data_IF_350508644713
#
_entry.id   IF_350508644713
#
_cell.length_a   1.000
_cell.length_b   1.000
_cell.length_c   1.000
_cell.angle_alpha   90.00
_cell.angle_beta   90.00
_cell.angle_gamma   90.00
#
_symmetry.space_group_name_H-M   'P 1'
#
loop_
_entity.id
_entity.type
_entity.pdbx_description
1 polymer ?
#
# COMPACT_ATOMS: atom_id res chain seq x y z
N UNK A 1 45.82 -14.06 -75.91
CA UNK A 1 45.99 -15.73 -75.32
C UNK A 1 46.75 -15.48 -74.19
N UNK A 2 46.62 -15.84 -73.12
CA UNK A 2 46.63 -16.24 -71.86
C UNK A 2 46.12 -15.20 -71.15
N UNK A 3 44.85 -15.64 -69.60
CA UNK A 3 45.27 -17.16 -69.50
C UNK A 3 43.86 -16.33 -67.63
N UNK A 4 43.07 -17.05 -67.37
CA UNK A 4 42.36 -16.74 -66.16
C UNK A 4 42.41 -17.70 -65.68
N UNK A 5 42.95 -16.72 -63.97
CA UNK A 5 43.21 -17.85 -62.59
C UNK A 5 41.82 -16.64 -61.80
N UNK A 6 41.01 -17.47 -60.90
CA UNK A 6 40.08 -17.15 -60.30
C UNK A 6 40.74 -17.14 -58.83
N UNK A 7 41.26 -16.02 -57.70
CA UNK A 7 41.38 -16.35 -56.35
C UNK A 7 40.21 -16.09 -55.34
N UNK A 8 39.93 -17.56 -55.21
CA UNK A 8 38.97 -17.81 -54.06
C UNK A 8 39.76 -18.25 -52.62
N UNK A 9 39.88 -17.03 -51.41
CA UNK A 9 39.59 -17.56 -50.42
C UNK A 9 39.32 -16.43 -49.22
N UNK A 10 38.51 -16.87 -48.25
CA UNK A 10 38.00 -16.50 -47.03
C UNK A 10 38.52 -14.95 -46.39
N UNK A 11 37.06 -14.28 -46.15
CA UNK A 11 37.08 -13.93 -44.67
C UNK A 11 35.56 -13.86 -44.56
N UNK A 12 35.46 -14.31 -43.35
CA UNK A 12 34.35 -14.33 -42.60
C UNK A 12 34.72 -13.34 -41.37
N UNK A 13 33.07 -12.63 -42.04
CA UNK A 13 32.77 -11.92 -40.96
C UNK A 13 31.39 -11.70 -40.72
N UNK A 14 30.77 -12.31 -40.03
CA UNK A 14 29.80 -12.66 -39.11
C UNK A 14 29.66 -11.52 -37.93
N UNK A 15 28.59 -10.14 -38.33
CA UNK A 15 28.32 -8.94 -37.38
C UNK A 15 26.94 -9.12 -37.47
N UNK A 16 26.19 -9.79 -36.48
CA UNK A 16 26.15 -9.24 -35.52
C UNK A 16 25.24 -7.79 -35.41
N UNK A 17 23.62 -7.85 -35.80
CA UNK A 17 23.53 -6.71 -35.83
C UNK A 17 21.82 -6.86 -35.16
N UNK A 18 21.91 -7.40 -33.95
CA UNK A 18 20.29 -7.59 -33.19
C UNK A 18 21.39 -7.09 -31.85
N UNK A 19 20.66 -6.09 -31.29
CA UNK A 19 19.75 -5.68 -29.61
C UNK A 19 20.22 -4.41 -29.86
N UNK A 20 18.84 -3.75 -30.30
CA UNK A 20 18.41 -2.28 -29.72
C UNK A 20 17.59 -2.70 -28.79
N UNK A 21 17.47 -2.74 -27.68
CA UNK A 21 16.04 -3.17 -26.79
C UNK A 21 16.35 -1.63 -25.93
N UNK A 22 15.28 -1.27 -25.77
CA UNK A 22 15.19 -0.13 -24.82
C UNK A 22 15.53 -0.35 -23.79
N UNK A 23 16.83 0.55 -23.17
CA UNK A 23 17.14 0.26 -21.62
C UNK A 23 17.16 1.68 -21.03
N UNK A 24 15.38 1.82 -21.02
CA UNK A 24 14.72 2.67 -20.05
C UNK A 24 14.01 2.44 -19.17
N UNK A 25 13.99 0.81 -18.50
CA UNK A 25 13.09 0.67 -17.06
C UNK A 25 14.09 0.01 -16.08
N UNK A 26 15.32 -0.10 -15.95
CA UNK A 26 15.61 -0.39 -14.59
C UNK A 26 16.82 -0.07 -13.79
N UNK A 27 16.34 1.17 -12.96
CA UNK A 27 17.24 1.75 -11.88
C UNK A 27 17.21 1.23 -10.74
N UNK A 28 15.99 0.80 -10.17
CA UNK A 28 15.15 0.13 -9.27
C UNK A 28 15.74 -1.44 -8.21
N UNK A 29 16.56 -2.01 -9.52
CA UNK A 29 16.97 -3.16 -8.91
C UNK A 29 18.22 -3.34 -7.89
N UNK A 30 18.60 -2.25 -8.03
CA UNK A 30 20.18 -2.40 -7.24
C UNK A 30 20.11 -1.55 -5.79
N UNK A 31 19.12 -1.63 -5.06
CA UNK A 31 18.94 -1.44 -3.22
C UNK A 31 18.63 -2.49 -2.72
N UNK A 32 17.39 -3.11 -3.69
CA UNK A 32 16.88 -4.30 -2.88
C UNK A 32 15.34 -4.05 -2.36
N UNK A 33 15.29 -2.67 -2.11
CA UNK A 33 13.79 -2.19 -1.34
C UNK A 33 12.90 -2.20 -2.06
N UNK A 34 12.21 -2.67 -2.59
CA UNK A 34 10.86 -2.88 -3.40
C UNK A 34 9.70 -1.67 -2.45
N UNK A 35 9.72 -0.54 -3.06
CA UNK A 35 8.90 0.69 -2.78
C UNK A 35 7.31 -0.03 -2.87
N UNK A 36 6.51 -0.06 -2.27
CA UNK A 36 5.27 -0.68 -2.47
C UNK A 36 4.10 0.22 -3.35
N UNK A 37 3.50 -1.01 -3.98
CA UNK A 37 2.76 -0.21 -5.45
C UNK A 37 1.14 -0.08 -4.89
N UNK A 38 0.96 -0.85 -4.32
CA UNK A 38 -0.44 -1.14 -3.72
C UNK A 38 -0.71 -1.51 -2.73
N UNK A 39 -2.00 -0.75 -1.91
CA UNK A 39 -2.89 -1.68 -0.50
C UNK A 39 -4.42 -1.24 -0.67
N UNK A 40 -4.68 -3.04 -0.79
CA UNK A 40 -5.42 -3.62 -0.63
C UNK A 40 -6.33 -3.35 0.52
N UNK A 41 -7.68 -2.99 0.76
CA UNK A 41 -8.32 -2.87 2.11
C UNK A 41 -9.19 -3.86 1.57
N UNK A 42 -10.29 -5.04 2.88
CA UNK A 42 -11.06 -5.61 2.91
C UNK A 42 -11.80 -5.38 4.06
N UNK A 43 -13.09 -4.87 3.90
CA UNK A 43 -13.72 -5.21 5.64
C UNK A 43 -15.11 -6.14 5.17
N UNK A 44 -15.42 -7.00 6.35
CA UNK A 44 -17.30 -7.08 6.19
C UNK A 44 -17.82 -6.57 7.53
N UNK A 45 -19.02 -7.41 7.46
CA UNK A 45 -19.89 -7.34 8.78
C UNK A 45 -20.78 -8.38 8.65
N UNK A 46 -21.27 -8.63 9.88
CA UNK A 46 -22.98 -9.51 9.71
C UNK A 46 -24.00 -8.44 10.44
N UNK A 47 -23.65 -7.17 10.83
CA UNK A 47 -24.11 -6.54 11.74
C UNK A 47 -24.73 -5.12 11.12
N UNK A 48 -23.57 -5.02 10.36
CA UNK A 48 -23.91 -3.81 9.43
C UNK A 48 -23.99 -3.58 8.45
N UNK A 49 -25.05 -2.90 7.21
CA UNK A 49 -24.32 -2.83 5.95
C UNK A 49 -23.81 -1.26 5.73
N UNK A 50 -23.31 -1.10 6.26
CA UNK A 50 -22.36 0.13 6.19
C UNK A 50 -21.57 0.62 7.06
N UNK A 51 -20.09 0.75 6.43
CA UNK A 51 -19.06 1.11 7.37
C UNK A 51 -18.73 2.53 6.97
N UNK A 52 -18.18 3.14 7.57
CA UNK A 52 -17.52 4.57 7.51
C UNK A 52 -15.89 4.05 7.63
N UNK A 53 -15.31 4.46 6.34
CA UNK A 53 -13.93 4.50 5.96
C UNK A 53 -13.34 6.32 6.04
N UNK A 54 -12.44 6.09 6.93
CA UNK A 54 -11.51 7.16 6.77
C UNK A 54 -10.47 6.95 6.28
N UNK A 55 -9.77 7.33 4.91
CA UNK A 55 -8.51 6.86 4.05
C UNK A 55 -7.55 8.24 3.96
N UNK A 56 -6.71 7.98 4.85
CA UNK A 56 -5.28 9.33 4.10
C UNK A 56 -3.90 8.44 3.56
N UNK A 57 -3.36 9.13 2.77
CA UNK A 57 -2.16 8.70 1.66
C UNK A 57 -1.15 9.75 2.33
N UNK A 58 -1.93 11.41 2.84
CA UNK A 58 -0.69 11.73 3.81
C UNK A 58 -1.24 12.41 4.94
N UNK A 59 -0.63 11.71 5.95
CA UNK A 59 -0.45 12.01 7.76
C UNK A 59 1.18 12.49 8.36
N UNK A 60 1.06 12.95 8.94
CA UNK A 60 2.46 13.11 10.20
C UNK A 60 1.96 12.26 11.56
N UNK A 61 2.88 11.17 11.75
CA UNK A 61 2.93 11.02 13.36
C UNK A 61 3.62 12.06 14.02
N UNK A 62 2.91 12.57 15.26
CA UNK A 62 3.09 13.47 15.89
C UNK A 62 3.41 12.87 17.43
N UNK A 63 4.01 13.35 18.47
CA UNK A 63 4.17 12.64 19.46
C UNK A 63 3.02 12.98 20.53
N UNK A 64 2.38 11.67 21.42
CA UNK A 64 1.10 11.96 21.88
C UNK A 64 1.18 12.87 22.90
N UNK A 65 0.50 14.25 23.07
CA UNK A 65 0.57 15.11 24.05
C UNK A 65 0.85 14.63 25.61
N UNK A 66 -0.34 13.69 25.90
CA UNK A 66 -0.28 12.97 26.89
C UNK A 66 0.85 12.50 27.83
N UNK A 67 1.53 11.58 26.75
CA UNK A 67 2.89 11.01 27.14
C UNK A 67 3.75 11.09 25.62
N UNK A 68 4.35 11.84 25.75
CA UNK A 68 5.37 12.55 24.33
C UNK A 68 6.34 11.27 23.99
N UNK A 69 7.13 10.94 24.79
CA UNK A 69 7.93 9.78 24.87
C UNK A 69 8.02 8.35 25.10
N UNK A 70 6.65 8.48 25.57
CA UNK A 70 6.32 7.05 26.01
C UNK A 70 5.37 6.13 25.16
N UNK A 71 4.22 6.88 24.87
CA UNK A 71 3.16 6.49 24.02
C UNK A 71 3.98 5.92 22.61
N UNK A 72 2.58 5.62 22.01
CA UNK A 72 2.85 5.31 20.13
C UNK A 72 2.61 6.80 19.36
N UNK A 73 3.04 7.19 18.86
CA UNK A 73 2.78 8.65 18.17
C UNK A 73 0.95 8.58 17.61
N UNK A 74 0.67 9.78 17.56
CA UNK A 74 -0.46 9.77 16.65
C UNK A 74 -0.49 10.01 15.38
N UNK A 75 -0.93 9.69 14.27
CA UNK A 75 -1.82 10.27 13.24
C UNK A 75 -2.19 11.82 13.15
N UNK A 76 -2.11 12.92 12.66
CA UNK A 76 -2.22 14.34 11.99
C UNK A 76 -2.64 13.97 10.91
N UNK A 77 -3.63 13.84 10.34
CA UNK A 77 -3.79 13.86 8.89
C UNK A 77 -4.01 15.21 8.29
N UNK A 78 -3.46 15.17 6.64
CA UNK A 78 -3.10 16.49 6.49
C UNK A 78 -3.96 16.15 5.51
N UNK A 79 -4.39 15.20 4.55
CA UNK A 79 -5.16 15.00 3.18
C UNK A 79 -5.89 13.83 3.69
N UNK A 80 -7.05 14.09 3.56
CA UNK A 80 -8.35 12.56 4.28
C UNK A 80 -9.39 12.65 2.96
N UNK A 81 -9.98 11.68 2.98
CA UNK A 81 -11.16 11.09 2.34
C UNK A 81 -11.97 10.18 3.69
N UNK A 82 -13.40 10.94 4.02
CA UNK A 82 -14.56 10.42 4.39
C UNK A 82 -15.07 9.61 3.83
N UNK A 83 -15.45 8.23 3.93
CA UNK A 83 -16.53 7.80 2.67
C UNK A 83 -17.19 6.32 3.12
N UNK A 84 -18.55 6.53 3.09
CA UNK A 84 -19.39 5.33 3.67
C UNK A 84 -19.35 4.06 2.42
N UNK A 85 -19.31 2.96 3.40
CA UNK A 85 -19.27 1.81 1.56
C UNK A 85 -19.97 0.64 2.58
N UNK A 86 -20.81 -0.01 1.42
CA UNK A 86 -21.12 -1.05 1.58
C UNK A 86 -20.33 -2.35 1.94
N UNK A 87 -20.97 -2.83 3.06
CA UNK A 87 -20.53 -4.52 3.05
C UNK A 87 -20.87 -5.67 2.59
N UNK A 88 -20.11 -6.54 1.95
CA UNK A 88 -18.67 -6.73 2.18
C UNK A 88 -18.01 -5.37 0.96
N UNK A 89 -16.84 -5.10 1.54
CA UNK A 89 -16.01 -4.24 0.61
C UNK A 89 -14.96 -4.91 0.34
N UNK A 90 -13.93 -4.51 -0.39
CA UNK A 90 -12.47 -4.86 -1.04
C UNK A 90 -12.31 -3.84 -2.48
N UNK A 91 -11.20 -3.46 -1.86
CA UNK A 91 -10.33 -2.05 -2.89
C UNK A 91 -9.13 -2.01 -2.88
N UNK A 92 -8.32 -1.55 -3.63
CA UNK A 92 -6.83 -1.47 -4.07
C UNK A 92 -6.40 0.12 -4.26
N UNK A 93 -5.95 0.74 -3.62
CA UNK A 93 -5.29 2.17 -3.66
C UNK A 93 -4.12 1.98 -4.30
N UNK A 94 -3.65 2.75 -5.21
CA UNK A 94 -2.26 2.81 -5.75
C UNK A 94 -1.55 3.68 -4.37
N UNK A 95 -0.33 3.30 -3.85
CA UNK A 95 0.48 3.83 -3.47
C UNK A 95 0.66 5.49 -4.30
N UNK A 96 0.99 6.85 -3.40
CA UNK A 96 1.43 8.13 -3.73
C UNK A 96 3.12 8.31 -3.68
N UNK A 97 3.56 8.92 -3.88
CA UNK A 97 5.22 9.02 -3.35
C UNK A 97 5.55 9.14 -2.00
N UNK A 98 4.30 9.36 -1.27
CA UNK A 98 4.95 9.28 0.11
C UNK A 98 4.84 7.89 0.70
N UNK A 99 4.26 7.01 0.29
CA UNK A 99 4.23 5.70 0.29
C UNK A 99 4.17 5.38 1.84
N UNK A 100 2.67 5.69 1.85
CA UNK A 100 2.18 5.68 3.59
C UNK A 100 0.47 5.69 3.36
N UNK A 101 -0.16 4.97 4.47
CA UNK A 101 -1.71 5.19 4.34
C UNK A 101 -1.97 5.29 5.88
N UNK A 102 -3.31 6.02 6.19
CA UNK A 102 -3.59 5.47 7.21
C UNK A 102 -5.23 5.15 6.96
N UNK A 103 -5.48 3.87 7.80
CA UNK A 103 -6.75 3.67 7.32
C UNK A 103 -7.39 3.13 8.73
N UNK A 104 -8.65 3.81 8.44
CA UNK A 104 -9.64 3.91 9.78
C UNK A 104 -11.39 3.27 9.69
N UNK A 105 -11.81 2.35 10.36
CA UNK A 105 -13.09 2.18 9.95
C UNK A 105 -13.56 2.20 11.24
N UNK A 106 -15.13 2.48 11.10
CA UNK A 106 -16.17 2.42 12.16
C UNK A 106 -17.52 2.13 12.07
N UNK A 107 -18.47 1.78 12.38
CA UNK A 107 -19.70 1.36 11.92
C UNK A 107 -20.33 3.10 11.23
N UNK A 108 -21.21 2.87 10.38
CA UNK A 108 -21.55 4.19 10.16
C UNK A 108 -22.96 4.58 10.76
N UNK A 109 -23.78 3.38 11.22
CA UNK A 109 -24.59 3.79 12.33
C UNK A 109 -24.11 3.74 13.76
N UNK A 110 -24.73 3.92 14.77
CA UNK A 110 -24.78 4.24 15.92
C UNK A 110 -25.09 2.94 16.85
N UNK A 111 -24.56 2.21 15.93
CA UNK A 111 -24.54 0.83 17.15
C UNK A 111 -23.70 -0.12 17.42
N UNK A 112 -23.77 -1.10 18.09
CA UNK A 112 -22.55 -2.25 18.07
C UNK A 112 -22.59 -2.92 16.98
N UNK A 113 -21.67 -3.35 16.79
CA UNK A 113 -21.50 -3.82 15.57
C UNK A 113 -20.17 -4.76 15.32
N UNK A 114 -19.73 -5.93 14.62
CA UNK A 114 -18.91 -6.89 14.84
C UNK A 114 -18.12 -6.66 13.54
N UNK A 115 -17.41 -6.43 13.36
CA UNK A 115 -16.57 -5.86 12.10
C UNK A 115 -15.47 -6.57 12.06
N UNK A 116 -14.80 -7.30 10.68
CA UNK A 116 -13.09 -8.02 10.19
C UNK A 116 -12.31 -6.71 9.14
N UNK A 117 -11.37 -6.46 9.13
CA UNK A 117 -10.72 -6.14 8.52
C UNK A 117 -9.14 -6.43 8.18
N UNK A 118 -8.94 -6.56 7.11
CA UNK A 118 -8.05 -6.71 6.45
C UNK A 118 -7.60 -6.07 5.52
N UNK A 119 -5.85 -5.77 5.87
CA UNK A 119 -4.89 -4.74 5.15
C UNK A 119 -3.88 -5.66 4.43
N UNK A 120 -3.84 -5.42 3.20
CA UNK A 120 -2.44 -6.01 2.61
C UNK A 120 -1.82 -5.07 1.80
N UNK A 121 -0.60 -5.10 1.50
CA UNK A 121 0.57 -4.02 0.84
C UNK A 121 0.98 -5.38 -0.22
N UNK A 122 0.87 -5.26 -1.26
CA UNK A 122 1.57 -5.45 -2.54
C UNK A 122 1.34 -6.94 -2.45
N UNK A 123 0.01 -7.81 -2.14
CA UNK A 123 -0.68 -8.92 -1.78
C UNK A 123 -0.20 -9.60 -0.17
N UNK A 124 1.07 -9.00 -0.07
CA UNK A 124 0.92 -9.28 1.56
C UNK A 124 0.61 -9.05 2.44
N UNK A 125 -0.30 -10.16 3.52
CA UNK A 125 -1.24 -9.46 5.03
C UNK A 125 -0.12 -8.77 5.68
N UNK A 126 -0.55 -6.95 6.12
CA UNK A 126 -0.09 -6.27 6.65
C UNK A 126 -0.68 -6.54 7.93
N UNK A 127 -2.18 -6.15 7.97
CA UNK A 127 -2.95 -6.44 9.36
C UNK A 127 -4.01 -7.26 8.92
N UNK A 128 -4.47 -8.31 9.69
CA UNK A 128 -5.90 -8.73 10.22
C UNK A 128 -6.44 -8.98 11.45
N UNK A 129 -7.39 -8.49 11.04
CA UNK A 129 -8.64 -8.50 13.21
C UNK A 129 -10.15 -8.51 13.08
N UNK A 130 -10.24 -8.42 13.92
CA UNK A 130 -11.78 -9.03 13.97
C UNK A 130 -12.38 -8.80 15.74
N UNK A 131 -13.10 -8.08 15.18
CA UNK A 131 -13.96 -7.64 16.46
C UNK A 131 -15.01 -6.58 17.09
N UNK A 132 -16.07 -6.97 17.63
CA UNK A 132 -16.72 -5.80 17.92
C UNK A 132 -16.52 -4.64 18.64
N UNK A 133 -17.13 -3.34 17.70
CA UNK A 133 -17.11 -2.37 18.69
C UNK A 133 -18.02 -1.60 18.73
N UNK A 134 -18.05 -1.15 20.40
CA UNK A 134 -19.07 -0.12 20.66
C UNK A 134 -19.33 1.42 19.89
N UNK A 135 -20.27 1.54 20.22
CA UNK A 135 -20.84 2.97 19.72
C UNK A 135 -20.05 4.43 20.71
N UNK A 136 -19.68 3.92 21.73
CA UNK A 136 -18.60 4.41 22.78
C UNK A 136 -18.28 3.62 23.39
N UNK A 137 -16.79 3.16 23.97
CA UNK A 137 -15.80 2.59 24.43
C UNK A 137 -16.28 3.02 25.87
N UNK A 138 -15.53 2.39 27.00
CA UNK A 138 -15.60 2.60 27.89
C UNK A 138 -14.54 3.56 28.62
N UNK A 139 -13.96 4.74 27.34
CA UNK A 139 -13.14 5.57 27.79
C UNK A 139 -13.39 6.96 27.38
N UNK A 140 -15.31 6.46 26.72
CA UNK A 140 -16.14 7.87 26.42
C UNK A 140 -15.49 8.20 25.25
N UNK A 141 -14.33 7.28 24.02
CA UNK A 141 -14.30 7.77 22.66
C UNK A 141 -15.07 6.10 21.98
N UNK A 142 -15.35 6.66 20.91
CA UNK A 142 -15.94 5.74 19.88
C UNK A 142 -14.54 4.55 19.26
N UNK A 143 -15.33 3.54 19.58
CA UNK A 143 -14.15 2.42 19.00
C UNK A 143 -14.37 2.19 17.68
N UNK A 144 -12.66 2.30 17.36
CA UNK A 144 -12.53 2.07 15.49
C UNK A 144 -10.77 1.46 15.79
N UNK A 145 -11.20 0.53 14.15
CA UNK A 145 -10.13 -0.27 13.56
C UNK A 145 -9.35 0.29 12.86
N UNK A 146 -7.92 0.62 13.25
CA UNK A 146 -7.26 1.55 12.54
C UNK A 146 -6.02 0.86 12.18
N UNK A 147 -5.23 0.82 10.64
CA UNK A 147 -4.20 0.91 10.34
C UNK A 147 -3.11 1.77 10.06
N UNK A 148 -1.95 2.18 10.39
CA UNK A 148 -0.90 2.97 10.04
C UNK A 148 0.19 1.91 9.32
N UNK A 149 0.52 2.49 7.91
CA UNK A 149 1.71 2.37 7.09
C UNK A 149 2.25 2.78 7.03
N UNK A 150 3.88 2.99 7.10
CA UNK A 150 4.52 3.88 6.50
C UNK A 150 5.88 3.00 5.61
N UNK A 151 5.97 3.01 4.61
CA UNK A 151 7.68 2.49 4.07
C UNK A 151 8.73 3.11 4.53
N UNK A 152 9.40 1.99 5.28
CA UNK A 152 10.67 2.83 5.85
C UNK A 152 10.82 3.35 6.72
N UNK A 153 9.89 3.47 7.89
CA UNK A 153 10.06 3.68 9.15
C UNK A 153 9.65 2.54 9.95
N UNK A 154 10.47 2.71 10.71
CA UNK A 154 10.36 1.81 12.19
C UNK A 154 9.20 2.81 13.06
N UNK A 155 8.00 2.39 13.09
CA UNK A 155 6.76 2.59 14.04
C UNK A 155 7.53 1.99 15.23
N UNK A 156 8.09 2.92 16.02
CA UNK A 156 8.98 2.87 17.30
C UNK A 156 7.52 3.12 18.88
#
# INVERSE_FOLDING_TARGET
MSQSVPNLRRTVVVLLSLCAIPLLGGCETLTGVNRPDELRVVFDSNDVEFVTMVLSPHFLLVPNPECPDTCERLPQLVVSDTTSHAVPFDQTFAFTSREQYFVEIFPTVEQVATLSMEVYVDGETLYNDFRELQVIGQDGKRETIRVIYTFNELIL
#
